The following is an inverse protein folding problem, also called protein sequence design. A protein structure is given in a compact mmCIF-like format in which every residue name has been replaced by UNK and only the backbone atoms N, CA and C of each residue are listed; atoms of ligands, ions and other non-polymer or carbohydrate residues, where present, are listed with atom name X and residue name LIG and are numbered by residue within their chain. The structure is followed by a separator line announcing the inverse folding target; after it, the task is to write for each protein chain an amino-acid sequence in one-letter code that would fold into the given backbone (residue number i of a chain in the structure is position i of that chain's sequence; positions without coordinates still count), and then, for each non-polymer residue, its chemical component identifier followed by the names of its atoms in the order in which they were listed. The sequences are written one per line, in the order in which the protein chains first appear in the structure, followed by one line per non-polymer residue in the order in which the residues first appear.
data_IF_951266450974
#
_entry.id   IF_951266450974
#
_cell.length_a   1.000
_cell.length_b   1.000
_cell.length_c   1.000
_cell.angle_alpha   90.00
_cell.angle_beta   90.00
_cell.angle_gamma   90.00
#
_symmetry.space_group_name_H-M   'P 1'
#
loop_
_entity.id
_entity.type
_entity.pdbx_description
1 polymer ?
#
# COMPACT_ATOMS: atom_id res chain seq x y z
N UNK A 1 -0.34 14.64 -12.95
CA UNK A 1 -1.09 13.94 -11.20
C UNK A 1 -0.46 14.86 -9.90
N UNK A 2 0.33 15.30 -9.68
CA UNK A 2 0.73 15.74 -8.55
C UNK A 2 -0.01 17.17 -8.08
N UNK A 3 -1.10 17.36 -8.74
CA UNK A 3 -1.47 18.91 -8.26
C UNK A 3 -2.92 18.47 -7.47
N UNK A 4 -3.38 17.24 -8.22
CA UNK A 4 -4.66 16.34 -7.91
C UNK A 4 -4.46 15.56 -5.71
N UNK A 5 -3.55 14.89 -6.25
CA UNK A 5 -3.21 14.16 -4.55
C UNK A 5 -2.79 15.45 -3.71
N UNK A 6 -1.89 16.30 -3.98
CA UNK A 6 -1.66 17.30 -3.11
C UNK A 6 -2.97 18.51 -3.21
N UNK A 7 -3.98 18.73 -4.01
CA UNK A 7 -5.05 19.32 -3.72
C UNK A 7 -5.86 18.64 -2.91
N UNK A 8 -6.46 17.38 -2.54
CA UNK A 8 -6.77 16.78 -1.62
C UNK A 8 -6.77 16.89 -0.22
N UNK A 9 -5.31 17.14 -0.16
CA UNK A 9 -4.81 17.72 1.58
C UNK A 9 -5.24 18.97 2.21
N UNK A 10 -5.86 20.09 0.96
CA UNK A 10 -6.67 21.03 1.13
C UNK A 10 -7.94 21.30 1.55
N UNK A 11 -8.78 20.18 1.69
CA UNK A 11 -10.13 20.36 2.31
C UNK A 11 -10.46 19.30 3.22
N UNK A 12 -9.83 18.22 4.10
CA UNK A 12 -9.59 17.32 4.91
C UNK A 12 -8.47 17.06 5.40
N UNK A 13 -7.94 17.58 6.22
CA UNK A 13 -6.12 17.49 6.30
C UNK A 13 -6.12 16.03 7.46
N UNK A 14 -7.47 15.54 8.05
CA UNK A 14 -7.01 14.52 9.15
C UNK A 14 -7.63 12.98 9.33
N UNK A 15 -8.15 12.27 7.79
CA UNK A 15 -8.80 11.79 7.12
C UNK A 15 -7.51 10.34 6.78
N UNK A 16 -7.27 9.23 7.01
CA UNK A 16 -6.29 8.08 6.39
C UNK A 16 -7.00 8.02 5.11
N UNK A 17 -7.92 8.69 4.18
CA UNK A 17 -7.69 8.59 2.83
C UNK A 17 -7.02 9.69 1.92
N UNK A 18 -6.67 10.96 3.17
CA UNK A 18 -5.72 11.72 2.64
C UNK A 18 -4.01 10.68 2.21
N UNK A 19 -3.68 10.53 3.79
CA UNK A 19 -2.62 9.97 3.67
C UNK A 19 -2.86 8.62 2.55
N UNK A 20 -3.32 7.74 2.56
CA UNK A 20 -3.65 6.87 1.78
C UNK A 20 -3.18 6.97 0.10
N UNK A 21 -3.80 8.21 -0.19
CA UNK A 21 -3.98 9.06 -1.33
C UNK A 21 -2.38 9.63 -2.04
N UNK A 22 -1.97 9.91 -0.92
CA UNK A 22 -0.15 10.31 -1.01
C UNK A 22 0.80 9.06 -1.31
N UNK A 23 0.73 8.03 -0.86
CA UNK A 23 1.18 6.56 -0.68
C UNK A 23 0.73 5.95 -2.02
N UNK A 24 -0.29 6.17 -2.68
CA UNK A 24 -0.69 5.70 -3.83
C UNK A 24 -0.14 6.72 -4.95
N UNK A 25 0.29 8.52 -4.21
CA UNK A 25 1.46 8.86 -5.49
C UNK A 25 2.11 8.45 -5.91
N UNK A 26 3.01 8.28 -4.48
CA UNK A 26 4.11 8.16 -4.16
C UNK A 26 4.68 6.61 -4.91
N UNK A 27 3.70 5.49 -4.60
CA UNK A 27 3.69 4.13 -5.20
C UNK A 27 4.18 4.60 -6.80
N UNK A 28 3.11 5.39 -7.82
CA UNK A 28 3.07 5.88 -8.85
C UNK A 28 4.19 6.55 -9.52
N UNK A 29 4.49 7.31 -8.77
CA UNK A 29 6.03 8.73 -9.26
C UNK A 29 7.57 7.51 -8.40
N UNK A 30 7.20 6.38 -8.17
CA UNK A 30 8.29 5.30 -8.04
C UNK A 30 9.31 6.17 -6.57
N UNK A 31 8.44 6.86 -5.98
CA UNK A 31 9.01 7.40 -4.57
C UNK A 31 9.11 6.00 -3.67
N UNK A 32 8.94 5.07 -3.86
CA UNK A 32 8.84 3.24 -2.60
C UNK A 32 9.30 3.89 -1.24
N UNK A 33 10.89 4.28 -1.28
CA UNK A 33 11.17 4.64 0.13
C UNK A 33 10.69 5.23 0.57
N UNK A 34 10.44 7.07 0.47
CA UNK A 34 9.55 7.95 1.11
C UNK A 34 8.03 7.38 1.27
N UNK A 35 7.81 6.49 0.34
CA UNK A 35 6.02 5.64 0.51
C UNK A 35 6.17 4.68 1.65
N UNK A 36 7.20 4.23 1.76
CA UNK A 36 6.87 2.81 2.64
C UNK A 36 7.30 3.66 4.05
N UNK A 37 8.32 4.84 3.97
CA UNK A 37 8.65 5.69 6.06
C UNK A 37 7.09 6.03 6.01
N UNK A 38 6.59 7.15 5.03
CA UNK A 38 5.38 7.58 5.70
C UNK A 38 3.79 6.23 5.90
N UNK A 39 4.10 4.99 5.46
CA UNK A 39 2.88 3.74 5.10
C UNK A 39 3.64 3.31 7.01
N UNK A 40 4.37 3.04 7.36
CA UNK A 40 5.36 2.48 8.19
C UNK A 40 4.64 3.44 9.58
N UNK A 41 4.67 4.70 9.81
CA UNK A 41 4.11 5.26 10.75
C UNK A 41 2.46 5.35 10.57
N UNK A 42 1.61 5.23 9.46
CA UNK A 42 0.23 4.83 9.54
C UNK A 42 0.04 3.56 9.55
N UNK A 43 0.60 2.91 9.57
CA UNK A 43 0.34 0.81 10.26
C UNK A 43 0.34 1.23 11.52
N UNK A 44 1.11 2.30 12.16
CA UNK A 44 1.21 1.89 13.62
C UNK A 44 -0.23 2.69 14.61
N UNK A 45 -0.54 4.26 14.00
CA UNK A 45 -1.81 4.73 13.87
C UNK A 45 -2.99 3.85 13.56
N UNK A 46 -3.17 3.00 12.62
CA UNK A 46 -4.36 2.98 11.75
C UNK A 46 -4.09 1.33 12.08
N UNK A 47 -4.03 0.63 12.78
CA UNK A 47 -3.85 -1.18 12.81
C UNK A 47 -4.71 -1.99 12.38
N UNK A 48 -5.91 -1.56 12.63
CA UNK A 48 -7.03 -2.26 11.67
C UNK A 48 -7.29 -1.95 10.40
N UNK A 49 -6.92 -0.73 9.73
CA UNK A 49 -6.78 -0.58 8.56
C UNK A 49 -6.32 -1.14 7.82
N UNK A 50 -6.90 -1.97 6.43
CA UNK A 50 -6.81 -2.62 5.46
C UNK A 50 -6.04 -2.38 4.81
N UNK A 51 -6.12 -0.89 3.89
CA UNK A 51 -5.36 -0.21 3.07
C UNK A 51 -4.39 0.18 3.00
N UNK A 52 -3.90 0.62 4.55
CA UNK A 52 -2.47 1.24 4.99
C UNK A 52 -1.60 -0.06 4.44
N UNK A 53 -2.00 -1.33 4.92
CA UNK A 53 -1.59 -2.68 4.42
C UNK A 53 -1.41 -2.79 2.84
N UNK A 54 -2.34 -3.16 2.41
CA UNK A 54 -2.26 -3.13 0.72
C UNK A 54 -1.47 -1.96 0.26
N UNK A 55 -1.57 -0.82 0.71
CA UNK A 55 0.07 0.36 0.42
C UNK A 55 0.69 0.14 0.29
N UNK A 56 1.19 -0.33 1.67
CA UNK A 56 2.68 -0.83 2.24
C UNK A 56 3.39 -1.97 1.60
N UNK A 57 2.33 -3.23 1.04
CA UNK A 57 2.57 -4.15 0.40
C UNK A 57 2.98 -3.93 -1.02
N UNK A 58 2.29 -2.83 -1.73
CA UNK A 58 2.74 -2.78 -2.83
C UNK A 58 3.85 -1.95 -2.98
N UNK A 59 4.38 -1.03 -2.14
CA UNK A 59 5.69 -0.09 -1.74
C UNK A 59 6.93 -1.24 -1.39
N UNK A 60 6.72 -1.93 -0.70
CA UNK A 60 7.49 -3.17 -0.45
C UNK A 60 7.42 -4.19 -1.53
N UNK A 61 6.82 -4.28 -2.29
CA UNK A 61 7.06 -5.52 -3.31
C UNK A 61 7.56 -4.53 -4.19
N UNK A 62 7.50 -3.23 -4.46
CA UNK A 62 7.94 -2.66 -5.69
C UNK A 62 10.03 -2.25 -4.90
N UNK A 63 10.39 -2.47 -3.65
CA UNK A 63 11.25 -2.49 -3.41
C UNK A 63 12.06 -3.59 -3.23
N UNK A 64 10.97 -4.63 -4.04
CA UNK A 64 11.41 -6.56 -4.08
C UNK A 64 11.85 -6.74 -2.88
N UNK A 65 10.98 -6.31 -1.78
CA UNK A 65 10.49 -6.55 -0.10
C UNK A 65 9.32 -7.89 -0.85
N UNK A 66 9.73 -9.19 -1.48
CA UNK A 66 8.33 -9.73 -1.89
C UNK A 66 7.83 -10.36 -0.44
N UNK A 67 8.70 -10.92 0.48
CA UNK A 67 8.26 -11.30 1.88
C UNK A 67 7.41 -10.49 2.63
N UNK A 68 7.89 -8.96 2.95
CA UNK A 68 7.11 -8.56 3.42
C UNK A 68 6.09 -7.71 3.05
N UNK A 69 5.93 -7.83 1.62
CA UNK A 69 4.83 -7.25 0.45
C UNK A 69 3.78 -8.61 0.87
N UNK A 70 4.19 -9.90 1.20
CA UNK A 70 2.96 -11.08 1.17
C UNK A 70 2.46 -10.89 2.40
N UNK A 71 3.50 -10.51 3.43
CA UNK A 71 2.81 -10.38 4.73
C UNK A 71 1.86 -9.16 5.37
N UNK A 72 2.00 -8.20 4.66
CA UNK A 72 0.71 -7.14 4.70
C UNK A 72 -0.34 -7.84 4.01
N UNK A 73 -0.36 -8.16 2.71
CA UNK A 73 -1.12 -8.25 2.05
C UNK A 73 -2.35 -9.68 2.35
N UNK A 74 -1.46 -10.78 2.91
CA UNK A 74 -2.65 -11.26 3.89
C UNK A 74 -2.86 -10.88 5.50
N UNK A 75 -2.25 -10.43 5.99
CA UNK A 75 -2.99 -9.38 6.81
C UNK A 75 -3.82 -8.08 6.57
N UNK A 76 -4.19 -7.42 5.16
CA UNK A 76 -4.96 -7.04 4.88
C UNK A 76 -6.22 -7.44 4.31
N UNK A 77 -6.32 -9.12 3.98
CA UNK A 77 -7.30 -10.05 3.51
C UNK A 77 -7.86 -10.18 5.20
N UNK A 78 -6.77 -10.73 5.90
CA UNK A 78 -7.98 -11.05 7.44
C UNK A 78 -8.51 -10.09 7.73
N UNK A 79 -7.88 -9.10 7.75
CA UNK A 79 -8.76 -7.25 8.42
C UNK A 79 -9.91 -7.43 7.57
N UNK A 80 -9.87 -7.15 6.34
CA UNK A 80 -11.29 -7.32 5.42
C UNK A 80 -10.99 -8.63 4.19
N UNK A 81 -11.81 -9.56 4.15
CA UNK A 81 -12.18 -10.64 3.64
C UNK A 81 -12.70 -10.53 2.25
N UNK A 82 -13.66 -9.50 2.57
CA UNK A 82 -14.58 -9.02 1.56
C UNK A 82 -13.62 -8.40 0.01
N UNK A 83 -12.57 -7.34 0.43
CA UNK A 83 -11.71 -7.11 -0.48
C UNK A 83 -11.19 -7.56 -1.34
N UNK A 84 -11.29 -7.71 -2.58
CA UNK A 84 -10.50 -8.44 -3.50
C UNK A 84 -9.42 -8.44 -3.68
N UNK A 85 -8.82 -6.92 -3.43
CA UNK A 85 -7.46 -5.98 -3.51
C UNK A 85 -6.07 -6.91 -3.51
N UNK A 86 -6.23 -7.39 -2.26
CA UNK A 86 -5.20 -8.18 -1.26
C UNK A 86 -5.04 -9.52 -2.15
N UNK A 87 -5.62 -10.45 -2.18
CA UNK A 87 -6.08 -11.10 -2.89
C UNK A 87 -5.32 -11.59 -4.56
N UNK A 88 -5.86 -10.48 -4.96
CA UNK A 88 -5.37 -10.12 -6.26
C UNK A 88 -3.83 -9.84 -7.16
N UNK A 89 -3.56 -8.85 -5.41
CA UNK A 89 -1.68 -8.63 -5.68
C UNK A 89 -1.20 -9.76 -5.28
N UNK A 90 -1.62 -10.37 -4.09
CA UNK A 90 -0.81 -11.75 -3.72
C UNK A 90 -1.02 -12.75 -5.05
N UNK A 91 -2.00 -13.49 -5.52
CA UNK A 91 -1.88 -13.82 -7.01
C UNK A 91 -0.80 -13.56 -8.17
N UNK A 92 -0.65 -12.08 -7.91
CA UNK A 92 0.07 -11.51 -9.28
C UNK A 92 1.57 -11.60 -9.04
N UNK A 93 1.67 -11.07 -7.50
CA UNK A 93 3.20 -11.74 -6.66
C UNK A 93 3.72 -13.29 -6.91
N UNK A 94 2.68 -13.94 -7.06
CA UNK A 94 2.98 -15.38 -7.20
C UNK A 94 3.52 -15.65 -8.79
N UNK A 95 2.36 -15.21 -9.43
CA UNK A 95 3.02 -15.59 -11.16
C UNK A 95 4.35 -14.89 -11.42
N UNK A 96 4.14 -13.41 -10.90
CA UNK A 96 5.47 -12.76 -11.43
C UNK A 96 7.05 -13.47 -10.93
N UNK A 97 7.19 -14.25 -9.52
CA UNK A 97 7.70 -14.92 -8.38
C UNK A 97 8.03 -16.52 -9.39
N UNK A 98 7.31 -17.04 -9.68
CA UNK A 98 7.17 -18.27 -10.14
C UNK A 98 7.60 -18.19 -11.94
N UNK A 99 7.22 -17.43 -12.51
CA UNK A 99 7.99 -17.44 -14.06
C UNK A 99 9.68 -17.02 -13.93
N UNK A 100 10.44 -16.95 -12.47
CA UNK A 100 12.06 -16.37 -12.56
C UNK A 100 12.70 -17.65 -12.55
N UNK A 101 12.05 -18.92 -12.73
CA UNK A 101 12.58 -20.45 -12.74
C UNK A 101 13.01 -20.66 -13.36
#
# INVERSE_FOLDING_TARGET
AERWARKSLDRTPDTYASGLALAVAQVHDQELEDALRTLDRFVGLYPTEPGVRIQRGLARFGLRDVAGARSDLRTAHRLDPRNPVPQRLLRKIRDLTAGRQ
#
